data_IF_993795927978
#
_entry.id   IF_993795927978
#
_cell.length_a   1.000
_cell.length_b   1.000
_cell.length_c   1.000
_cell.angle_alpha   90.00
_cell.angle_beta   90.00
_cell.angle_gamma   90.00
#
_symmetry.space_group_name_H-M   'P 1'
#
loop_
_entity.id
_entity.type
_entity.pdbx_description
1 polymer ?
#
# COMPACT_ATOMS: atom_id res chain seq x y z
N UNK A 1 24.70 -26.61 56.83
CA UNK A 1 24.09 -25.34 56.86
C UNK A 1 24.43 -24.79 55.40
N UNK A 2 26.00 -24.68 55.23
CA UNK A 2 25.94 -24.30 54.03
C UNK A 2 25.42 -24.22 53.17
N UNK A 3 25.25 -25.56 52.74
CA UNK A 3 24.59 -26.10 51.31
C UNK A 3 23.34 -25.35 51.09
N UNK A 4 22.45 -25.42 51.94
CA UNK A 4 20.91 -24.49 52.26
C UNK A 4 21.16 -23.04 51.70
N UNK A 5 22.50 -22.80 52.19
CA UNK A 5 22.60 -21.06 52.14
C UNK A 5 23.21 -20.95 50.84
N UNK A 6 23.72 -21.66 50.43
CA UNK A 6 24.27 -21.82 48.27
C UNK A 6 23.27 -21.35 47.95
N UNK A 7 22.23 -22.48 48.18
CA UNK A 7 20.73 -22.96 47.01
C UNK A 7 20.00 -21.69 47.28
N UNK A 8 20.10 -21.17 48.45
CA UNK A 8 19.43 -19.86 48.90
C UNK A 8 19.90 -18.51 47.86
N UNK A 9 21.31 -18.66 47.81
CA UNK A 9 21.91 -17.50 46.90
C UNK A 9 21.30 -17.98 45.26
N UNK A 10 20.73 -18.85 44.62
CA UNK A 10 21.00 -19.46 43.15
C UNK A 10 21.43 -21.05 42.65
N UNK A 11 22.88 -20.97 43.71
CA UNK A 11 23.52 -21.38 43.74
C UNK A 11 22.97 -23.31 43.34
N UNK A 12 22.49 -23.60 42.40
CA UNK A 12 22.17 -25.45 42.38
C UNK A 12 22.99 -26.12 41.94
N UNK A 13 24.05 -25.95 42.02
CA UNK A 13 25.24 -26.90 41.41
C UNK A 13 25.85 -27.65 42.84
N UNK A 14 25.04 -27.27 44.36
CA UNK A 14 25.80 -27.76 45.04
C UNK A 14 25.45 -29.43 45.65
N UNK A 15 26.11 -30.02 45.96
CA UNK A 15 25.81 -31.45 46.19
C UNK A 15 26.17 -32.03 47.55
N UNK A 16 25.35 -32.13 48.82
CA UNK A 16 25.40 -32.50 50.15
C UNK A 16 26.36 -34.16 50.04
N UNK A 17 27.50 -34.65 50.31
CA UNK A 17 27.88 -36.03 50.41
C UNK A 17 26.88 -36.75 50.96
N UNK A 18 26.90 -37.96 50.12
CA UNK A 18 26.31 -38.85 50.76
C UNK A 18 26.91 -39.82 51.79
N UNK A 19 26.58 -40.39 52.64
CA UNK A 19 26.98 -40.87 53.50
C UNK A 19 26.27 -42.38 53.51
N UNK A 20 27.75 -43.66 53.54
CA UNK A 20 26.99 -44.90 52.87
C UNK A 20 26.29 -45.28 54.29
N UNK A 21 25.19 -45.13 55.08
CA UNK A 21 24.14 -45.36 56.12
C UNK A 21 22.96 -45.56 55.57
N UNK A 22 22.07 -46.30 56.24
CA UNK A 22 20.79 -46.13 56.18
C UNK A 22 19.98 -45.34 57.28
N UNK A 23 20.75 -44.49 58.16
CA UNK A 23 20.22 -43.28 59.11
C UNK A 23 19.55 -41.91 58.76
N UNK A 24 18.70 -41.47 59.50
CA UNK A 24 17.90 -40.34 58.72
C UNK A 24 18.86 -39.38 58.35
N UNK A 25 20.11 -39.00 58.57
CA UNK A 25 20.86 -37.70 58.03
C UNK A 25 21.58 -38.49 56.47
N UNK A 26 21.74 -39.71 56.34
CA UNK A 26 22.19 -39.80 55.08
C UNK A 26 20.82 -39.99 54.00
N UNK A 27 19.09 -40.37 54.66
CA UNK A 27 18.33 -40.05 54.17
C UNK A 27 17.66 -39.02 53.84
N UNK A 28 17.98 -37.73 54.49
CA UNK A 28 18.01 -36.34 54.47
C UNK A 28 19.03 -35.61 53.37
N UNK A 29 20.01 -36.50 53.29
CA UNK A 29 21.49 -35.72 52.21
C UNK A 29 20.99 -36.17 50.85
N UNK A 30 20.26 -37.56 50.66
CA UNK A 30 19.74 -37.79 49.48
C UNK A 30 18.61 -37.24 49.21
N UNK A 31 17.72 -36.86 49.39
CA UNK A 31 15.93 -35.87 49.55
C UNK A 31 17.04 -34.79 48.99
N UNK A 32 17.81 -34.22 49.84
CA UNK A 32 18.49 -33.03 49.63
C UNK A 32 18.73 -32.56 48.05
N UNK A 33 20.03 -33.68 47.70
CA UNK A 33 20.16 -33.60 46.33
C UNK A 33 19.49 -33.65 45.56
N UNK A 34 18.59 -35.05 45.53
CA UNK A 34 16.91 -35.13 44.72
C UNK A 34 16.52 -33.81 44.68
N UNK A 35 16.04 -32.86 45.69
CA UNK A 35 15.40 -31.88 45.46
C UNK A 35 16.49 -30.59 44.47
N UNK A 36 17.41 -30.37 44.65
CA UNK A 36 18.07 -29.71 44.40
C UNK A 36 18.51 -29.92 42.44
N UNK A 37 18.37 -30.98 42.42
CA UNK A 37 18.61 -31.55 40.94
C UNK A 37 17.53 -31.14 40.27
N UNK A 38 16.15 -31.15 40.97
CA UNK A 38 15.24 -30.96 40.86
C UNK A 38 14.91 -29.67 40.30
N UNK A 39 14.88 -28.58 40.98
CA UNK A 39 15.06 -27.13 41.40
C UNK A 39 15.81 -27.04 40.07
N UNK A 40 17.39 -27.46 39.56
CA UNK A 40 18.22 -26.98 38.82
C UNK A 40 17.18 -27.75 37.37
N UNK A 41 16.81 -28.71 37.11
CA UNK A 41 15.82 -28.60 36.27
C UNK A 41 15.25 -28.21 35.60
N UNK A 42 14.14 -27.45 36.42
CA UNK A 42 13.09 -26.64 36.03
C UNK A 42 13.51 -25.27 36.48
N UNK A 43 14.51 -24.99 36.92
CA UNK A 43 15.17 -23.65 36.60
C UNK A 43 15.35 -23.70 34.87
N UNK A 44 16.70 -24.49 34.73
CA UNK A 44 17.26 -24.74 33.02
C UNK A 44 15.75 -24.58 32.45
N UNK A 45 14.82 -25.66 32.35
CA UNK A 45 13.82 -25.70 31.66
C UNK A 45 12.94 -24.13 31.90
N UNK A 46 12.81 -23.65 32.54
CA UNK A 46 12.11 -22.16 32.92
C UNK A 46 13.11 -21.43 31.77
N UNK A 47 14.51 -21.23 32.57
CA UNK A 47 15.72 -20.04 30.90
C UNK A 47 15.24 -20.44 29.57
N UNK A 48 14.98 -22.28 29.25
CA UNK A 48 15.27 -22.52 27.94
C UNK A 48 13.92 -21.85 27.39
N UNK A 49 12.87 -22.04 28.32
CA UNK A 49 11.26 -21.84 27.38
C UNK A 49 11.50 -20.08 27.01
N UNK A 50 11.89 -19.75 28.35
CA UNK A 50 12.06 -17.90 28.29
C UNK A 50 12.87 -17.60 26.85
N UNK A 51 13.67 -18.09 26.87
CA UNK A 51 14.79 -18.13 25.73
C UNK A 51 14.12 -17.89 24.24
N UNK A 52 13.21 -19.45 23.92
CA UNK A 52 12.44 -19.44 22.86
C UNK A 52 11.65 -18.78 22.72
N UNK A 53 10.94 -18.34 24.01
CA UNK A 53 10.11 -17.47 23.48
C UNK A 53 10.14 -16.00 22.73
N UNK A 54 11.61 -15.26 23.82
CA UNK A 54 11.94 -14.36 23.01
C UNK A 54 12.70 -14.29 21.91
N UNK A 55 13.11 -15.69 21.23
CA UNK A 55 14.13 -15.35 20.37
C UNK A 55 12.75 -15.54 19.06
N UNK A 56 11.37 -16.13 19.60
CA UNK A 56 9.86 -16.09 18.46
C UNK A 56 9.88 -14.98 18.44
N UNK A 57 9.73 -14.22 19.48
CA UNK A 57 9.02 -12.68 19.38
C UNK A 57 9.79 -11.85 18.38
N UNK A 58 11.19 -12.16 18.72
CA UNK A 58 12.14 -11.29 17.69
C UNK A 58 12.24 -11.50 16.68
N UNK A 59 11.92 -12.74 15.95
CA UNK A 59 11.59 -13.17 14.60
C UNK A 59 10.12 -12.75 14.15
N UNK A 60 9.23 -13.21 15.07
CA UNK A 60 8.20 -12.70 14.39
C UNK A 60 8.30 -10.47 14.65
N UNK A 61 8.82 -10.09 15.30
CA UNK A 61 9.18 -8.59 15.26
C UNK A 61 9.88 -8.29 14.21
N UNK A 62 10.76 -8.92 13.59
CA UNK A 62 11.64 -8.59 12.03
C UNK A 62 10.79 -9.22 10.87
N UNK A 63 10.15 -10.27 11.10
CA UNK A 63 9.33 -10.53 9.58
C UNK A 63 8.40 -9.43 9.82
N UNK A 64 7.64 -9.00 10.91
CA UNK A 64 6.64 -7.95 10.54
C UNK A 64 6.93 -6.23 10.58
N UNK A 65 8.44 -6.17 10.42
CA UNK A 65 9.30 -4.95 10.41
C UNK A 65 9.34 -4.85 8.82
N UNK A 66 10.09 -6.37 8.24
CA UNK A 66 10.07 -6.24 6.50
C UNK A 66 8.79 -6.36 5.57
N UNK A 67 7.70 -6.65 6.22
CA UNK A 67 6.44 -6.31 5.51
C UNK A 67 6.46 -5.06 5.24
N UNK A 68 6.10 -4.62 3.80
CA UNK A 68 5.59 -3.36 3.33
C UNK A 68 4.05 -2.70 3.51
N UNK A 69 3.17 -4.27 3.81
CA UNK A 69 1.38 -3.91 4.43
C UNK A 69 1.55 -3.06 6.30
N UNK A 70 0.66 -2.33 6.22
CA UNK A 70 0.51 -2.22 7.34
C UNK A 70 -0.22 -2.97 7.70
N UNK A 71 0.07 -3.52 9.09
CA UNK A 71 -0.88 -4.85 10.31
C UNK A 71 -0.93 -4.08 11.11
N UNK A 72 -2.33 -4.60 11.99
CA UNK A 72 -3.41 -3.84 13.38
C UNK A 72 -3.42 -5.49 13.41
N UNK A 73 -3.36 -5.59 14.50
CA UNK A 73 -4.25 -6.74 15.23
C UNK A 73 -5.48 -5.54 16.49
N UNK A 74 -5.92 -6.50 16.49
CA UNK A 74 -7.82 -5.93 17.46
C UNK A 74 -7.65 -7.29 18.80
N UNK A 75 -8.06 -6.31 19.69
CA UNK A 75 -8.60 -7.18 20.49
C UNK A 75 -10.17 -7.78 20.43
N UNK A 76 -10.96 -8.72 21.17
CA UNK A 76 -12.14 -9.10 21.04
C UNK A 76 -13.17 -8.01 21.09
N UNK A 77 -12.85 -6.45 21.61
CA UNK A 77 -13.46 -5.32 21.57
C UNK A 77 -13.10 -4.38 20.56
N UNK A 78 -12.79 -4.81 19.60
CA UNK A 78 -11.85 -3.88 18.60
C UNK A 78 -10.81 -2.29 19.03
N UNK A 79 -10.49 -3.01 20.12
CA UNK A 79 -9.14 -2.10 20.77
C UNK A 79 -8.02 -2.63 20.25
N UNK A 80 -6.99 -1.65 19.87
CA UNK A 80 -5.23 -2.12 19.31
C UNK A 80 -4.64 -3.15 20.37
N UNK A 81 -4.63 -4.25 20.04
CA UNK A 81 -3.10 -4.77 20.68
C UNK A 81 -1.66 -4.81 20.02
N UNK A 82 -1.97 -4.90 18.70
CA UNK A 82 -1.01 -4.44 17.98
C UNK A 82 -0.43 -3.78 16.61
N UNK A 83 0.33 -2.92 16.32
CA UNK A 83 0.43 -2.49 15.20
C UNK A 83 2.33 -2.08 14.83
N UNK A 84 2.46 -2.53 13.52
CA UNK A 84 3.64 -2.52 13.02
C UNK A 84 3.87 -1.31 12.40
N UNK A 85 5.09 -1.35 11.90
CA UNK A 85 5.80 0.27 11.80
C UNK A 85 5.31 0.80 10.53
N UNK A 86 5.22 -0.07 9.47
CA UNK A 86 4.30 0.19 8.20
C UNK A 86 3.03 0.95 8.31
N UNK A 87 2.01 0.08 9.51
CA UNK A 87 0.83 0.93 8.95
C UNK A 87 1.29 2.44 10.21
N UNK A 88 1.80 2.45 10.97
CA UNK A 88 1.47 4.17 11.34
C UNK A 88 2.60 4.83 9.97
N UNK A 89 3.22 4.42 9.55
CA UNK A 89 3.78 4.97 8.13
C UNK A 89 2.57 5.36 7.05
N UNK A 90 1.92 4.31 6.89
CA UNK A 90 1.05 4.22 5.87
C UNK A 90 0.11 5.42 6.44
N UNK A 91 -0.83 5.36 7.58
CA UNK A 91 -1.93 5.86 8.21
C UNK A 91 -0.88 7.76 8.99
N UNK A 92 0.60 7.59 8.39
CA UNK A 92 0.52 8.95 8.47
C UNK A 92 0.16 9.09 10.17
N UNK A 93 -0.08 8.58 11.13
CA UNK A 93 -0.20 9.02 12.27
C UNK A 93 0.72 9.47 13.25
N UNK A 94 0.77 10.99 13.00
CA UNK A 94 1.85 11.48 14.15
C UNK A 94 1.31 11.21 15.98
N UNK A 95 0.35 10.92 16.44
CA UNK A 95 -0.06 10.57 17.25
C UNK A 95 0.78 9.51 18.08
N UNK A 96 1.00 9.62 19.28
CA UNK A 96 1.23 8.04 20.08
C UNK A 96 -0.01 7.33 19.86
N UNK A 97 0.44 6.91 19.60
CA UNK A 97 -0.65 5.08 19.52
C UNK A 97 -0.59 4.67 21.05
N UNK A 98 -1.18 5.15 21.76
CA UNK A 98 -1.57 4.37 23.13
C UNK A 98 -2.06 2.70 23.00
N UNK A 99 -0.98 1.90 23.42
CA UNK A 99 -1.76 0.45 23.20
C UNK A 99 -3.41 0.81 23.96
N UNK A 100 -4.42 -0.10 23.61
CA UNK A 100 -6.09 0.04 23.95
C UNK A 100 -6.31 1.34 22.94
N UNK A 101 -6.05 1.98 22.41
CA UNK A 101 -6.63 2.70 21.36
C UNK A 101 -7.95 1.61 20.65
N UNK A 102 -9.00 2.66 20.38
CA UNK A 102 -10.05 2.21 19.45
C UNK A 102 -10.03 2.29 18.11
N UNK A 103 -10.35 1.06 17.21
CA UNK A 103 -9.83 1.62 16.06
C UNK A 103 -10.33 2.18 15.40
N UNK A 104 -11.80 2.84 15.86
CA UNK A 104 -12.50 3.74 15.29
C UNK A 104 -11.98 5.11 15.29
N UNK A 105 -10.82 5.70 16.94
CA UNK A 105 -10.46 6.77 16.76
C UNK A 105 -9.23 7.01 15.76
N UNK A 106 -8.50 5.30 15.75
CA UNK A 106 -7.13 5.35 14.97
C UNK A 106 -7.93 6.26 13.15
N UNK A 107 -8.28 4.90 12.35
CA UNK A 107 -9.03 4.85 11.82
C UNK A 107 -10.54 4.71 11.43
N UNK A 108 -11.39 5.72 11.97
CA UNK A 108 -12.66 5.71 11.37
C UNK A 108 -13.19 5.36 10.22
N UNK A 109 -12.32 5.50 9.22
CA UNK A 109 -12.66 4.69 8.46
C UNK A 109 -12.68 3.33 7.89
N UNK A 110 -12.31 2.47 8.38
CA UNK A 110 -12.37 1.01 9.07
C UNK A 110 -13.35 0.61 9.63
N UNK A 111 -13.66 1.66 10.16
CA UNK A 111 -15.16 1.10 11.17
C UNK A 111 -16.21 0.66 10.64
N UNK A 112 -17.08 1.07 9.42
CA UNK A 112 -18.12 0.98 9.08
C UNK A 112 -17.50 -1.08 7.96
N UNK A 113 -16.63 -1.44 7.79
CA UNK A 113 -15.96 -2.70 7.25
C UNK A 113 -15.45 -3.49 8.51
N UNK A 114 -15.51 -3.04 10.07
CA UNK A 114 -15.29 -3.43 11.20
C UNK A 114 -16.79 -4.07 11.46
N UNK A 115 -17.67 -3.54 11.42
CA UNK A 115 -18.79 -3.62 12.17
C UNK A 115 -19.82 -4.61 11.04
N UNK A 116 -19.20 -4.89 9.74
CA UNK A 116 -19.96 -5.41 8.72
C UNK A 116 -19.12 -6.88 9.12
N UNK A 117 -17.77 -7.33 9.41
CA UNK A 117 -17.32 -8.46 9.59
C UNK A 117 -17.64 -9.07 11.19
N UNK A 118 -18.01 -8.19 11.93
CA UNK A 118 -18.53 -8.52 13.58
C UNK A 118 -19.93 -9.03 13.58
N UNK A 119 -20.67 -8.23 12.57
CA UNK A 119 -22.44 -8.36 12.56
C UNK A 119 -22.49 -9.66 11.61
N UNK A 120 -21.83 -9.82 10.26
CA UNK A 120 -22.15 -10.95 9.64
C UNK A 120 -21.51 -11.82 9.81
N UNK A 121 -20.79 -12.31 10.90
CA UNK A 121 -19.97 -13.56 10.77
C UNK A 121 -19.05 -14.16 10.18
N UNK A 122 -18.38 -12.95 9.36
CA UNK A 122 -18.00 -13.35 7.93
C UNK A 122 -16.53 -13.81 8.41
N UNK A 123 -15.87 -14.76 7.34
CA UNK A 123 -14.54 -15.92 7.57
C UNK A 123 -13.34 -14.47 7.36
N UNK A 124 -13.39 -13.63 6.31
CA UNK A 124 -12.84 -12.38 6.04
C UNK A 124 -13.61 -11.51 4.90
N UNK A 125 -12.84 -10.12 5.37
CA UNK A 125 -14.15 -8.89 4.71
C UNK A 125 -12.42 -8.63 3.59
N UNK A 126 -13.03 -7.88 2.81
CA UNK A 126 -11.57 -7.45 1.43
C UNK A 126 -12.51 -6.22 1.03
N UNK A 127 -11.77 -4.97 0.91
CA UNK A 127 -12.77 -3.80 0.57
C UNK A 127 -11.40 -2.23 0.12
N UNK A 128 -11.45 -2.14 -0.75
CA UNK A 128 -10.76 -0.90 -1.23
C UNK A 128 -11.45 0.44 -0.24
N UNK A 129 -10.58 1.00 0.45
CA UNK A 129 -11.10 2.28 1.13
C UNK A 129 -10.26 3.38 0.63
N UNK A 130 -10.87 4.35 0.42
CA UNK A 130 -9.84 5.70 0.26
C UNK A 130 -9.62 6.53 1.24
N UNK A 131 -9.04 6.89 1.79
CA UNK A 131 -7.70 7.94 3.30
C UNK A 131 -7.94 9.33 2.61
N UNK A 132 -7.95 9.94 3.40
CA UNK A 132 -7.66 11.41 3.19
C UNK A 132 -6.88 11.76 4.03
N UNK A 133 -5.13 11.96 3.86
CA UNK A 133 -4.04 12.25 4.95
C UNK A 133 -3.38 13.34 4.30
N UNK A 134 -3.11 14.89 4.82
CA UNK A 134 -2.18 15.05 4.88
C UNK A 134 -2.53 16.26 3.60
N UNK A 135 -4.32 15.90 3.01
CA UNK A 135 -4.39 16.68 1.89
C UNK A 135 -4.07 15.61 0.59
N UNK A 136 -3.55 14.57 1.38
CA UNK A 136 -3.44 13.51 -0.22
C UNK A 136 -4.31 12.12 -0.13
N UNK A 137 -5.11 11.99 -1.19
CA UNK A 137 -5.81 11.18 -1.28
C UNK A 137 -5.12 9.70 -1.91
N UNK A 138 -5.34 8.69 -0.53
CA UNK A 138 -4.39 7.29 -0.84
C UNK A 138 -5.69 6.22 -1.12
N UNK A 139 -5.37 5.58 -1.79
CA UNK A 139 -6.06 4.07 -1.92
C UNK A 139 -5.59 3.07 -1.37
N UNK A 140 -6.17 2.49 -0.20
CA UNK A 140 -5.79 1.42 0.85
C UNK A 140 -6.77 0.17 0.37
N UNK A 141 -6.14 -1.18 -0.18
CA UNK A 141 -6.97 -2.45 -0.20
C UNK A 141 -6.94 -3.08 1.43
N UNK A 142 -7.92 -2.76 2.05
CA UNK A 142 -7.64 -3.33 3.72
C UNK A 142 -8.42 -4.78 3.36
N UNK A 143 -7.74 -5.44 3.85
CA UNK A 143 -8.39 -6.69 4.67
C UNK A 143 -8.43 -7.23 5.97
N UNK A 144 -9.63 -7.32 6.68
CA UNK A 144 -10.13 -8.32 8.31
C UNK A 144 -10.37 -9.50 8.03
N UNK A 145 -10.10 -9.98 8.84
CA UNK A 145 -9.91 -11.24 9.45
C UNK A 145 -10.37 -11.24 11.36
N UNK A 146 -11.20 -11.99 11.33
CA UNK A 146 -11.06 -12.88 12.88
C UNK A 146 -10.02 -13.69 13.41
N UNK A 147 -9.55 -13.58 14.33
CA UNK A 147 -8.35 -14.47 15.22
C UNK A 147 -9.68 -15.58 15.80
N UNK A 148 -9.35 -16.55 15.91
CA UNK A 148 -9.89 -17.40 16.46
C UNK A 148 -8.69 -18.37 17.88
N UNK A 149 -8.92 -18.48 18.73
CA UNK A 149 -9.01 -19.56 20.08
C UNK A 149 -8.49 -21.03 19.64
N UNK A 150 -7.97 -22.08 20.68
CA UNK A 150 -7.81 -23.33 20.32
C UNK A 150 -9.69 -23.81 19.97
N UNK A 151 -10.28 -22.68 20.98
CA UNK A 151 -11.91 -23.56 20.74
C UNK A 151 -12.21 -22.80 19.87
N UNK A 152 -12.15 -22.50 18.86
CA UNK A 152 -12.68 -21.41 17.75
C UNK A 152 -13.70 -20.07 17.92
N UNK A 153 -13.17 -19.97 19.17
CA UNK A 153 -13.99 -18.67 19.74
C UNK A 153 -12.93 -17.18 19.31
N UNK A 154 -13.62 -16.32 19.15
CA UNK A 154 -12.83 -15.06 18.30
C UNK A 154 -12.07 -14.35 19.61
N UNK A 155 -11.25 -14.31 19.94
CA UNK A 155 -10.46 -13.65 20.62
C UNK A 155 -9.70 -12.17 19.77
N UNK A 156 -9.95 -12.07 18.49
CA UNK A 156 -9.43 -10.82 18.01
C UNK A 156 -9.73 -10.46 16.57
N UNK A 157 -9.26 -9.57 16.06
CA UNK A 157 -9.33 -9.19 14.38
C UNK A 157 -7.73 -9.19 14.07
N UNK A 158 -7.27 -9.59 12.86
CA UNK A 158 -6.40 -8.72 12.09
C UNK A 158 -6.89 -7.88 11.10
N UNK A 159 -6.10 -6.82 10.63
CA UNK A 159 -6.12 -5.88 9.37
C UNK A 159 -4.69 -6.07 9.05
N UNK A 160 -5.16 -6.34 7.78
CA UNK A 160 -3.85 -6.11 6.87
C UNK A 160 -4.34 -5.13 5.61
N UNK A 161 -3.08 -4.09 5.45
CA UNK A 161 -3.39 -2.91 4.30
C UNK A 161 -2.19 -2.52 3.49
N UNK A 162 -2.57 -2.12 2.24
CA UNK A 162 -1.68 -1.64 1.11
C UNK A 162 -1.67 -0.65 0.56
N UNK A 163 -0.71 0.09 0.42
CA UNK A 163 -1.03 1.65 -0.45
C UNK A 163 -1.27 0.67 -2.39
N UNK A 164 -2.30 1.30 -2.85
CA UNK A 164 -2.77 0.64 -3.92
C UNK A 164 -3.03 2.03 -4.89
N UNK A 165 -2.57 3.15 -4.69
CA UNK A 165 -2.86 4.23 -5.01
C UNK A 165 -2.06 4.24 -6.38
N UNK A 166 -1.01 4.13 -6.49
CA UNK A 166 0.09 3.69 -7.63
C UNK A 166 -0.60 3.00 -8.65
N UNK A 167 -1.04 2.00 -8.48
CA UNK A 167 -1.55 0.89 -9.27
C UNK A 167 -3.03 1.55 -9.74
N UNK A 168 -3.97 1.93 -8.91
CA UNK A 168 -4.89 2.24 -8.96
C UNK A 168 -4.99 3.22 -10.48
N UNK A 169 -4.18 4.01 -10.30
CA UNK A 169 -3.49 5.64 -10.95
C UNK A 169 -3.36 4.71 -12.35
N UNK A 170 -2.75 4.36 -12.30
CA UNK A 170 -2.12 3.35 -13.30
C UNK A 170 -2.76 2.41 -14.78
N UNK A 171 -3.40 1.45 -13.80
CA UNK A 171 -4.58 0.86 -14.00
C UNK A 171 -5.61 2.03 -14.81
N UNK A 172 -6.19 2.71 -14.24
CA UNK A 172 -7.07 3.76 -14.96
C UNK A 172 -6.05 4.56 -15.65
N UNK A 173 -4.99 5.12 -15.77
CA UNK A 173 -4.49 5.34 -17.03
C UNK A 173 -4.47 4.77 -18.20
N UNK A 174 -4.33 3.58 -18.06
CA UNK A 174 -4.10 2.57 -19.14
C UNK A 174 -5.63 2.23 -19.42
N UNK A 175 -6.65 1.84 -19.19
CA UNK A 175 -8.11 2.03 -19.88
C UNK A 175 -8.15 3.58 -20.18
N UNK A 176 -8.01 4.50 -19.89
CA UNK A 176 -8.48 5.92 -20.48
C UNK A 176 -7.49 5.96 -21.81
N UNK A 177 -6.46 5.35 -22.15
CA UNK A 177 -5.83 5.13 -23.01
C UNK A 177 -5.91 4.25 -23.98
N UNK A 178 -6.63 3.59 -23.86
CA UNK A 178 -8.23 2.63 -24.63
C UNK A 178 -8.57 3.66 -25.07
N UNK A 179 -9.72 3.69 -24.37
CA UNK A 179 -10.61 5.01 -24.61
C UNK A 179 -10.49 6.13 -25.37
N UNK A 180 -9.50 6.46 -25.38
CA UNK A 180 -9.27 7.67 -25.88
C UNK A 180 -8.56 7.37 -27.42
N UNK A 181 -7.69 6.23 -27.73
CA UNK A 181 -7.77 6.12 -29.38
C UNK A 181 -8.60 5.89 -29.42
N UNK A 182 -9.72 5.01 -29.05
CA UNK A 182 -11.11 4.78 -29.77
C UNK A 182 -12.10 5.82 -29.98
N UNK A 183 -11.94 6.68 -29.71
CA UNK A 183 -12.51 8.05 -30.03
C UNK A 183 -11.60 8.90 -30.76
N UNK A 184 -10.61 8.73 -30.35
CA UNK A 184 -9.62 9.11 -31.86
C UNK A 184 -10.09 8.89 -33.20
N UNK A 185 -9.88 7.44 -32.80
CA UNK A 185 -10.26 7.00 -34.61
C UNK A 185 -11.99 7.13 -34.81
N UNK A 186 -12.75 7.10 -33.86
CA UNK A 186 -14.61 7.46 -34.41
C UNK A 186 -14.52 9.20 -34.69
N UNK A 187 -13.54 10.02 -33.72
CA UNK A 187 -13.67 11.51 -34.61
C UNK A 187 -13.15 11.67 -35.93
N UNK A 188 -11.94 10.96 -36.47
CA UNK A 188 -11.45 10.98 -38.01
C UNK A 188 -11.77 10.56 -38.76
N UNK A 189 -12.85 9.59 -38.25
CA UNK A 189 -13.70 9.12 -39.54
C UNK A 189 -14.80 9.55 -40.23
N UNK A 190 -15.64 10.60 -39.75
CA UNK A 190 -16.21 11.98 -39.96
C UNK A 190 -15.21 12.89 -40.47
N UNK A 191 -14.24 13.65 -40.18
CA UNK A 191 -13.59 14.50 -40.28
C UNK A 191 -12.88 14.10 -41.80
N UNK A 192 -12.02 13.05 -42.11
CA UNK A 192 -11.77 12.77 -43.82
C UNK A 192 -12.55 12.42 -45.07
N UNK A 193 -14.08 12.12 -44.43
CA UNK A 193 -14.80 12.41 -45.83
C UNK A 193 -15.36 13.92 -45.79
N UNK A 194 -15.44 14.92 -44.81
CA UNK A 194 -15.58 16.14 -44.64
C UNK A 194 -14.72 16.87 -45.80
N UNK A 195 -13.63 16.91 -45.69
CA UNK A 195 -12.20 17.31 -46.07
C UNK A 195 -12.36 17.15 -47.30
N UNK A 196 -12.45 15.71 -47.95
CA UNK A 196 -12.67 15.44 -49.14
C UNK A 196 -13.38 16.00 -50.23
N UNK A 197 -14.68 16.08 -49.56
CA UNK A 197 -15.88 17.16 -49.90
C UNK A 197 -15.71 18.46 -50.09
N UNK A 198 -14.88 19.18 -49.18
CA UNK A 198 -14.71 20.54 -49.38
C UNK A 198 -14.07 20.58 -50.41
N UNK A 199 -12.26 20.06 -50.83
CA UNK A 199 -11.84 19.81 -51.38
C UNK A 199 -12.25 19.33 -53.06
N UNK A 200 -13.32 18.44 -53.00
CA UNK A 200 -13.82 18.13 -53.99
C UNK A 200 -14.72 19.11 -54.71
N UNK A 201 -15.17 19.91 -54.01
CA UNK A 201 -16.19 21.08 -54.25
C UNK A 201 -15.50 22.38 -55.02
N UNK A 202 -14.50 22.55 -54.30
CA UNK A 202 -13.53 23.10 -54.66
C UNK A 202 -12.66 23.08 -56.00
N UNK A 203 -12.43 22.16 -56.27
CA UNK A 203 -11.48 21.42 -57.64
C UNK A 203 -12.95 21.63 -58.77
N UNK A 204 -14.07 21.17 -58.41
CA UNK A 204 -14.97 20.92 -59.42
C UNK A 204 -15.92 22.24 -59.69
N UNK A 205 -16.37 23.26 -58.83
CA UNK A 205 -17.12 24.52 -59.03
C UNK A 205 -16.67 25.54 -59.19
N UNK A 206 -15.38 25.62 -58.50
CA UNK A 206 -14.56 27.13 -58.46
C UNK A 206 -14.38 27.49 -60.07
N UNK A 207 -14.35 26.27 -61.01
CA UNK A 207 -13.66 26.72 -62.30
C UNK A 207 -14.88 27.34 -62.98
N UNK A 208 -16.05 26.95 -62.81
CA UNK A 208 -17.77 27.15 -63.00
C UNK A 208 -18.11 28.06 -63.14
N UNK A 209 -17.42 28.82 -61.84
CA UNK A 209 -18.23 30.31 -61.09
C UNK A 209 -17.45 31.54 -61.72
N UNK A 210 -18.25 32.45 -62.35
CA UNK A 210 -17.72 33.56 -63.08
C UNK A 210 -17.16 34.59 -62.05
N UNK A 211 -18.31 34.68 -60.73
CA UNK A 211 -18.54 36.05 -59.91
C UNK A 211 -17.93 35.58 -58.48
N UNK A 212 -18.16 34.10 -58.55
CA UNK A 212 -18.08 33.95 -56.82
C UNK A 212 -17.07 33.08 -56.31
N UNK A 213 -15.62 32.47 -57.53
CA UNK A 213 -15.41 31.80 -57.48
C UNK A 213 -14.25 31.82 -56.70
N UNK A 214 -13.77 33.28 -55.59
CA UNK A 214 -13.04 33.85 -54.46
C UNK A 214 -13.72 33.13 -53.38
N UNK A 215 -15.36 33.51 -53.45
CA UNK A 215 -16.25 33.61 -52.09
C UNK A 215 -15.80 31.79 -51.64
N UNK A 216 -16.29 31.03 -52.55
CA UNK A 216 -15.93 29.61 -52.26
C UNK A 216 -15.10 28.87 -51.91
N UNK A 217 -14.25 29.54 -53.24
CA UNK A 217 -12.50 28.93 -52.27
C UNK A 217 -12.15 29.48 -51.06
N UNK A 218 -12.24 30.31 -50.54
CA UNK A 218 -12.43 30.65 -49.54
C UNK A 218 -13.03 30.33 -48.26
N UNK A 219 -13.95 29.31 -48.58
CA UNK A 219 -15.14 28.88 -47.55
C UNK A 219 -14.57 27.94 -47.75
N UNK A 220 -14.12 26.77 -49.08
CA UNK A 220 -13.85 25.73 -48.48
C UNK A 220 -12.53 25.92 -48.22
N UNK A 221 -11.61 26.68 -48.16
CA UNK A 221 -10.47 26.81 -47.43
C UNK A 221 -10.22 26.90 -46.41
N UNK A 222 -11.13 27.49 -45.51
CA UNK A 222 -11.67 27.48 -43.90
C UNK A 222 -12.00 26.15 -43.56
N UNK A 223 -12.97 25.19 -44.23
CA UNK A 223 -13.35 23.99 -43.50
C UNK A 223 -12.34 22.78 -43.83
N UNK A 224 -11.16 22.58 -45.04
CA UNK A 224 -10.21 22.13 -45.02
C UNK A 224 -9.19 22.48 -43.90
N UNK A 225 -9.38 23.52 -43.57
CA UNK A 225 -8.41 24.03 -42.39
C UNK A 225 -8.26 23.73 -41.17
N UNK A 226 -9.57 23.63 -40.55
CA UNK A 226 -10.88 23.51 -39.38
C UNK A 226 -10.40 21.72 -39.21
N UNK A 227 -10.81 21.08 -40.51
CA UNK A 227 -10.81 19.42 -40.45
C UNK A 227 -9.27 19.54 -40.44
N UNK A 228 -8.36 19.90 -40.62
CA UNK A 228 -7.07 19.73 -40.35
C UNK A 228 -6.95 19.66 -38.98
N UNK A 229 -7.02 20.78 -38.43
CA UNK A 229 -6.92 21.06 -37.04
C UNK A 229 -7.14 20.57 -36.12
N UNK A 230 -8.98 20.10 -36.70
CA UNK A 230 -9.20 18.98 -35.05
C UNK A 230 -8.63 17.84 -35.69
N UNK A 231 -8.17 16.97 -36.81
CA UNK A 231 -7.60 16.20 -36.86
C UNK A 231 -6.24 15.89 -35.91
N UNK A 232 -5.54 16.66 -36.28
CA UNK A 232 -4.03 17.69 -35.28
C UNK A 232 -4.33 17.41 -33.91
N UNK A 233 -5.63 17.96 -33.29
CA UNK A 233 -5.76 18.03 -31.94
C UNK A 233 -6.31 16.48 -31.64
N UNK A 234 -7.13 15.89 -31.97
CA UNK A 234 -7.51 13.99 -31.98
C UNK A 234 -6.41 13.65 -31.76
N UNK A 235 -5.38 13.49 -32.37
CA UNK A 235 -4.04 13.28 -32.40
C UNK A 235 -3.41 13.66 -31.09
N UNK A 236 -3.33 14.48 -31.16
CA UNK A 236 -2.17 15.03 -29.89
C UNK A 236 -3.28 14.75 -28.22
N UNK A 237 -4.04 14.57 -28.40
CA UNK A 237 -5.03 13.62 -27.50
C UNK A 237 -4.83 12.46 -27.00
N UNK A 238 -4.79 11.42 -28.36
CA UNK A 238 -4.68 9.97 -28.44
C UNK A 238 -3.03 9.83 -28.25
N UNK A 239 -2.15 10.58 -28.35
CA UNK A 239 -0.85 10.68 -28.07
C UNK A 239 -0.54 10.86 -26.40
N UNK A 240 -1.36 11.65 -25.91
CA UNK A 240 -1.28 12.19 -24.54
C UNK A 240 -2.20 10.94 -23.61
N UNK A 241 -2.64 10.60 -24.01
CA UNK A 241 -3.94 9.17 -23.46
C UNK A 241 -3.08 7.89 -23.30
N UNK A 242 -2.44 7.56 -24.16
CA UNK A 242 -1.19 6.77 -24.44
C UNK A 242 -0.48 6.62 -23.11
N UNK A 243 0.35 7.68 -23.03
CA UNK A 243 1.37 7.95 -22.04
C UNK A 243 2.45 6.90 -22.26
N UNK A 244 3.05 6.94 -23.61
CA UNK A 244 4.41 6.23 -24.07
C UNK A 244 5.27 6.13 -21.94
N UNK A 245 5.41 4.53 -22.30
CA UNK A 245 6.67 4.27 -21.45
C UNK A 245 7.97 5.45 -21.45
N UNK A 246 8.00 5.45 -20.27
CA UNK A 246 8.95 6.94 -20.55
C UNK A 246 10.50 6.62 -20.82
N UNK A 247 11.07 6.65 -22.26
CA UNK A 247 12.05 6.43 -22.69
C UNK A 247 13.55 7.40 -21.71
N UNK A 248 13.65 6.50 -20.76
CA UNK A 248 15.13 7.36 -20.16
C UNK A 248 16.47 7.04 -20.77
N UNK A 249 16.75 8.22 -21.37
CA UNK A 249 18.12 8.86 -21.96
C UNK A 249 18.67 9.62 -21.10
N UNK A 250 19.79 9.64 -20.99
CA UNK A 250 20.84 10.88 -20.67
C UNK A 250 20.44 11.45 -21.46
N UNK A 251 20.09 12.81 -20.74
CA UNK A 251 19.59 14.25 -21.39
C UNK A 251 20.53 15.24 -20.21
N UNK A 252 21.18 16.44 -21.57
CA UNK A 252 21.50 17.31 -20.61
C UNK A 252 20.15 18.18 -19.77
N UNK A 253 20.07 18.14 -18.81
CA UNK A 253 19.00 19.32 -17.88
C UNK A 253 18.61 20.82 -17.98
N UNK A 254 20.48 21.56 -18.81
CA UNK A 254 20.52 22.48 -18.90
C UNK A 254 19.66 23.03 -20.66
N UNK A 255 19.52 21.79 -21.43
CA UNK A 255 19.14 22.21 -22.58
C UNK A 255 17.54 21.95 -22.65
N UNK A 256 17.12 21.17 -21.75
CA UNK A 256 15.68 20.57 -21.07
C UNK A 256 14.73 21.76 -20.72
N UNK A 257 15.51 22.56 -19.51
CA UNK A 257 15.24 23.81 -19.03
C UNK A 257 15.01 25.35 -19.94
N UNK A 258 16.67 24.97 -20.82
CA UNK A 258 15.86 26.18 -21.82
C UNK A 258 15.06 26.18 -23.14
N UNK A 259 14.37 24.97 -23.49
CA UNK A 259 14.17 24.58 -24.20
C UNK A 259 12.19 24.80 -23.31
N UNK A 260 12.37 24.76 -22.25
CA UNK A 260 11.03 24.73 -21.60
C UNK A 260 11.21 26.35 -21.00
N UNK A 261 11.95 27.19 -21.25
CA UNK A 261 11.87 28.55 -20.48
C UNK A 261 11.40 29.64 -21.98
N UNK A 262 12.23 28.69 -22.99
CA UNK A 262 11.61 29.40 -24.62
C UNK A 262 10.03 29.05 -24.92
N UNK A 263 9.77 27.90 -24.33
CA UNK A 263 8.30 27.08 -25.03
C UNK A 263 7.28 28.59 -23.92
N UNK A 264 7.37 28.55 -23.15
CA UNK A 264 7.12 29.52 -21.97
C UNK A 264 7.19 31.00 -22.20
N UNK A 265 7.94 31.55 -22.18
CA UNK A 265 8.22 32.91 -23.09
C UNK A 265 7.58 33.38 -24.20
N UNK A 266 7.74 32.06 -25.43
CA UNK A 266 6.45 32.06 -26.82
C UNK A 266 5.12 32.35 -26.09
N UNK A 267 4.82 31.54 -25.25
CA UNK A 267 3.00 31.42 -24.80
C UNK A 267 3.12 32.20 -23.79
N UNK A 268 3.65 33.10 -22.73
CA UNK A 268 3.34 34.47 -21.85
C UNK A 268 4.31 35.30 -22.20
N UNK A 269 4.07 36.48 -23.31
CA UNK A 269 5.30 37.31 -23.18
C UNK A 269 5.46 38.55 -22.51
N UNK A 270 4.45 38.10 -21.12
CA UNK A 270 4.90 39.29 -20.07
C UNK A 270 5.56 38.82 -19.31
N UNK A 271 6.18 37.75 -19.00
CA UNK A 271 6.63 37.63 -17.84
C UNK A 271 8.38 37.04 -18.42
N UNK A 272 8.45 38.84 -17.81
CA UNK A 272 10.12 38.76 -17.96
C UNK A 272 10.95 39.03 -16.80
#
# INVERSE_FOLDING_TARGET
TGAAQKIAKGELNVRVREEDGDDEIAQLSKLFNLMTSQLKIQRDTLLQNTSQIDERRRLFDSVLASVTSGVIGLDSKGKISFINRSAISLLKSNDKITEHTSLSVLVPEFSAMFDALVLGNLKSLQQEIKLLRAGTLENLLVRMAPMKDEGDNIDGFVIAFDDITELVFAQRAAAWGDVAQRIAHEIKNPLTPIRLSAERIKRKFIPLLDTDGDTLSNMTDVIVRQTNDLSRIVDEFSRFARMPEPDRRSENIIEILNSAVSLQETGFPKIS
#
